data_IF_104567496750
#
_entry.id   IF_104567496750
#
_cell.length_a   1.000
_cell.length_b   1.000
_cell.length_c   1.000
_cell.angle_alpha   90.00
_cell.angle_beta   90.00
_cell.angle_gamma   90.00
#
_symmetry.space_group_name_H-M   'P 1'
#
loop_
_entity.id
_entity.type
_entity.pdbx_description
1 polymer ?
#
# COMPACT_ATOMS: atom_id res chain seq x y z
N UNK A 1 -10.96 0.30 22.05
CA UNK A 1 -11.58 0.30 21.94
C UNK A 1 -12.51 -1.08 20.75
N UNK A 2 -14.14 -0.24 20.64
CA UNK A 2 -15.13 -1.06 19.58
C UNK A 2 -15.64 -0.61 18.79
N UNK A 3 -15.43 -1.16 17.49
CA UNK A 3 -16.34 -0.65 16.61
C UNK A 3 -16.95 -1.23 15.22
N UNK A 4 -17.92 -0.51 15.26
CA UNK A 4 -19.26 -1.27 14.81
C UNK A 4 -19.26 -1.86 12.91
N UNK A 5 -19.59 -2.32 12.76
CA UNK A 5 -19.35 -2.95 11.54
C UNK A 5 -19.63 -4.36 11.18
N UNK A 6 -19.49 -4.69 10.08
CA UNK A 6 -19.47 -6.16 9.32
C UNK A 6 -18.75 -7.00 8.87
N UNK A 7 -18.20 -8.20 9.93
CA UNK A 7 -17.13 -9.27 8.93
C UNK A 7 -17.92 -9.79 8.07
N UNK A 8 -17.39 -9.46 6.75
CA UNK A 8 -17.77 -10.56 5.60
C UNK A 8 -16.98 -11.18 5.61
N UNK A 9 -17.34 -12.07 5.00
CA UNK A 9 -16.28 -13.78 4.92
C UNK A 9 -16.07 -13.60 2.77
N UNK A 10 -15.53 -12.72 2.42
CA UNK A 10 -15.23 -12.85 0.82
C UNK A 10 -15.37 -14.20 -0.11
N UNK A 11 -14.04 -14.88 0.29
CA UNK A 11 -13.84 -16.33 -0.22
C UNK A 11 -13.64 -16.95 0.83
N UNK A 12 -13.18 -18.31 1.16
CA UNK A 12 -13.10 -19.32 2.18
C UNK A 12 -11.81 -19.21 2.79
N UNK A 13 -12.17 -18.52 3.88
CA UNK A 13 -11.23 -18.47 5.17
C UNK A 13 -10.48 -17.00 4.93
N UNK A 14 -11.20 -16.00 3.90
CA UNK A 14 -10.38 -15.12 4.36
C UNK A 14 -11.89 -13.66 4.23
N UNK A 15 -11.63 -12.42 5.41
CA UNK A 15 -12.03 -11.55 5.87
C UNK A 15 -12.28 -10.36 5.18
N UNK A 16 -13.21 -9.66 5.71
CA UNK A 16 -12.78 -7.90 5.33
C UNK A 16 -14.02 -7.81 6.24
N UNK A 17 -13.42 -6.36 6.82
CA UNK A 17 -13.92 -5.36 8.10
C UNK A 17 -14.95 -4.15 7.29
N UNK A 18 -16.38 -4.49 7.07
CA UNK A 18 -16.93 -2.82 6.74
C UNK A 18 -16.77 -2.42 7.83
N UNK A 19 -16.94 -1.08 7.96
CA UNK A 19 -17.25 -0.16 9.34
C UNK A 19 -18.78 0.47 8.78
N UNK A 20 -19.43 1.26 9.58
CA UNK A 20 -20.23 1.47 9.96
C UNK A 20 -19.89 3.28 9.47
N UNK A 21 -21.03 3.46 8.16
CA UNK A 21 -21.91 3.11 7.80
C UNK A 21 -21.71 1.97 6.81
N UNK A 22 -22.50 0.54 6.82
CA UNK A 22 -22.37 -0.16 5.68
C UNK A 22 -23.36 -0.27 4.11
N UNK A 23 -22.79 -1.16 3.69
CA UNK A 23 -24.18 -1.08 2.64
C UNK A 23 -24.17 0.24 1.87
N UNK A 24 -23.44 0.55 1.66
CA UNK A 24 -23.44 2.25 0.91
C UNK A 24 -22.54 1.71 -0.84
N UNK A 25 -23.52 2.43 -1.82
CA UNK A 25 -22.78 2.00 -2.93
C UNK A 25 -21.30 2.29 -3.53
N UNK A 26 -20.81 3.09 -3.08
CA UNK A 26 -19.52 3.38 -3.37
C UNK A 26 -18.23 2.28 -2.19
N UNK A 27 -17.12 2.12 -2.65
CA UNK A 27 -16.70 1.19 -1.64
C UNK A 27 -14.75 1.37 -1.44
N UNK A 28 -14.88 1.97 -0.40
CA UNK A 28 -12.97 2.17 -0.11
C UNK A 28 -12.43 0.69 0.35
N UNK A 29 -11.85 0.48 -0.36
CA UNK A 29 -10.37 -0.99 0.25
C UNK A 29 -9.95 -0.77 0.97
N UNK A 30 -9.38 -0.51 2.32
CA UNK A 30 -8.03 -0.19 2.89
C UNK A 30 -7.37 -1.12 3.17
N UNK A 31 -6.26 -0.75 2.72
CA UNK A 31 -5.06 -1.90 2.77
C UNK A 31 -3.86 -1.16 3.89
N UNK A 32 -3.54 -1.96 4.96
CA UNK A 32 -2.63 -2.05 6.17
C UNK A 32 -1.22 -1.63 5.05
N UNK A 33 0.23 -1.48 5.95
CA UNK A 33 1.33 -2.06 5.90
C UNK A 33 1.42 -3.35 6.44
N UNK A 34 2.46 -3.78 6.13
CA UNK A 34 3.17 -5.51 6.90
C UNK A 34 2.80 -5.74 7.29
N UNK A 35 3.14 -5.19 8.59
CA UNK A 35 2.23 -5.41 10.02
C UNK A 35 1.04 -5.42 10.51
N UNK A 36 0.70 -4.62 9.74
CA UNK A 36 -1.19 -4.65 9.65
C UNK A 36 -1.74 -6.03 9.82
N UNK A 37 -3.31 -5.51 10.09
CA UNK A 37 -4.30 -6.45 9.84
C UNK A 37 -5.83 -5.69 10.29
N UNK A 38 -6.37 -5.98 10.65
CA UNK A 38 -7.79 -5.58 11.22
C UNK A 38 -7.65 -4.35 12.68
N UNK A 39 -8.21 -3.67 12.43
CA UNK A 39 -7.80 -2.12 13.40
C UNK A 39 -6.41 -2.31 14.12
N UNK A 40 -5.65 -2.27 13.10
CA UNK A 40 -4.49 -2.00 13.62
C UNK A 40 -3.60 -0.52 13.29
N UNK A 41 -4.67 0.27 12.32
CA UNK A 41 -4.47 1.32 12.01
C UNK A 41 -5.65 2.80 12.65
N UNK A 42 -5.52 3.37 13.56
CA UNK A 42 -6.10 3.99 14.21
C UNK A 42 -7.04 4.97 13.57
N UNK A 43 -6.09 5.69 12.87
CA UNK A 43 -6.55 7.03 11.73
C UNK A 43 -7.80 6.81 11.23
N UNK A 44 -8.10 4.82 10.18
CA UNK A 44 -9.28 4.49 9.65
C UNK A 44 -10.57 5.22 10.04
N UNK A 45 -10.07 5.28 11.12
CA UNK A 45 -12.03 6.17 11.68
C UNK A 45 -11.99 7.33 11.39
N UNK A 46 -10.75 7.88 11.59
CA UNK A 46 -10.91 9.54 10.61
C UNK A 46 -11.49 9.23 9.07
N UNK A 47 -11.10 8.44 8.65
CA UNK A 47 -11.31 8.71 6.96
C UNK A 47 -13.13 7.75 7.05
N UNK A 48 -13.07 7.25 8.03
CA UNK A 48 -14.71 6.41 8.00
C UNK A 48 -15.12 7.99 7.48
N UNK A 49 -15.27 8.37 9.12
CA UNK A 49 -15.76 9.56 9.78
C UNK A 49 -16.05 10.89 8.26
N UNK A 50 -14.92 11.39 7.46
CA UNK A 50 -14.93 12.13 6.62
C UNK A 50 -15.83 12.12 5.07
N UNK A 51 -15.30 10.00 5.06
CA UNK A 51 -15.36 10.18 3.72
C UNK A 51 -17.49 8.80 3.50
N UNK A 52 -17.56 8.87 5.12
CA UNK A 52 -19.34 8.10 4.82
C UNK A 52 -20.24 9.09 4.53
N UNK A 53 -20.07 10.22 4.60
CA UNK A 53 -21.07 11.67 4.58
C UNK A 53 -21.06 11.58 2.80
N UNK A 54 -20.17 10.98 2.24
CA UNK A 54 -19.82 11.08 0.28
C UNK A 54 -20.44 10.11 0.04
N UNK A 55 -21.14 9.38 0.81
CA UNK A 55 -21.28 7.49 0.17
C UNK A 55 -20.38 6.72 0.05
N UNK A 56 -19.67 6.59 0.73
CA UNK A 56 -18.05 5.93 0.95
C UNK A 56 -18.71 4.81 2.44
N UNK A 57 -18.83 3.28 1.85
CA UNK A 57 -18.23 2.43 2.90
C UNK A 57 -16.48 2.41 3.00
N UNK A 58 -16.77 2.78 4.13
CA UNK A 58 -14.95 1.89 4.38
C UNK A 58 -14.60 0.27 4.71
N UNK A 59 -13.90 -0.55 4.14
CA UNK A 59 -13.66 -1.80 4.07
C UNK A 59 -12.30 -2.07 4.53
N UNK A 60 -11.74 -2.57 5.58
CA UNK A 60 -10.73 -3.07 5.34
C UNK A 60 -9.86 -4.58 5.16
N UNK A 61 -9.94 -4.83 4.33
CA UNK A 61 -9.39 -6.52 4.22
C UNK A 61 -7.85 -7.21 5.38
N UNK A 62 -8.34 -8.17 5.58
CA UNK A 62 -7.82 -9.23 6.09
C UNK A 62 -7.14 -9.86 4.97
N UNK A 63 -5.81 -9.93 4.61
CA UNK A 63 -4.72 -11.13 3.90
C UNK A 63 -4.00 -11.79 4.27
N UNK A 64 -3.25 -12.94 3.69
CA UNK A 64 -2.43 -13.63 4.09
C UNK A 64 -1.38 -12.92 4.17
N UNK A 65 -0.88 -12.41 3.60
CA UNK A 65 0.47 -11.25 4.63
C UNK A 65 0.15 -10.41 5.21
N UNK A 66 -1.15 -10.10 5.88
CA UNK A 66 -1.61 -9.63 7.21
C UNK A 66 -0.04 -10.19 8.37
N UNK A 67 -0.14 -9.34 9.58
CA UNK A 67 0.47 -9.65 10.39
C UNK A 67 2.19 -9.85 10.34
N UNK A 68 2.24 -10.87 10.04
CA UNK A 68 3.54 -11.80 10.17
C UNK A 68 3.38 -12.85 9.00
N UNK A 69 2.47 -12.67 8.18
CA UNK A 69 2.41 -13.79 7.00
C UNK A 69 2.85 -12.88 5.95
N UNK A 70 3.52 -11.75 6.04
CA UNK A 70 3.72 -10.70 4.68
C UNK A 70 5.30 -11.30 4.39
N UNK A 71 6.11 -11.99 5.32
CA UNK A 71 7.66 -12.47 4.82
C UNK A 71 7.08 -13.63 3.65
N UNK A 72 6.75 -14.53 4.51
CA UNK A 72 6.11 -15.69 3.29
C UNK A 72 4.91 -15.80 1.82
N UNK A 73 4.77 -14.08 1.94
CA UNK A 73 3.69 -14.21 0.51
C UNK A 73 4.39 -13.41 -0.15
N UNK A 74 3.43 -12.77 -0.98
CA UNK A 74 4.26 -11.80 -2.17
C UNK A 74 2.99 -10.88 -2.75
N UNK A 75 3.40 -9.96 -3.60
CA UNK A 75 2.38 -8.73 -3.97
C UNK A 75 1.71 -9.56 -5.07
N UNK A 76 1.54 -10.40 -5.71
CA UNK A 76 0.96 -10.92 -7.16
C UNK A 76 0.49 -11.50 -6.35
N UNK A 77 -0.06 -12.29 -5.08
CA UNK A 77 -0.77 -12.99 -3.77
C UNK A 77 -1.56 -11.85 -3.11
N UNK A 78 -1.17 -10.98 -3.19
CA UNK A 78 -1.96 -9.90 -2.14
C UNK A 78 -3.24 -9.35 -3.36
N UNK A 79 -2.54 -9.39 -4.80
CA UNK A 79 -3.31 -8.71 -5.56
C UNK A 79 -4.49 -9.55 -5.98
N UNK A 80 -3.87 -10.68 -5.99
CA UNK A 80 -5.47 -12.16 -6.48
C UNK A 80 -6.34 -11.86 -5.13
N UNK A 81 -6.21 -11.74 -4.03
CA UNK A 81 -6.16 -11.45 -2.77
C UNK A 81 -7.68 -10.48 -2.90
N UNK A 82 -7.23 -9.34 -3.05
CA UNK A 82 -7.83 -8.22 -3.26
C UNK A 82 -8.49 -8.35 -4.36
N UNK A 83 -8.61 -8.83 -5.64
CA UNK A 83 -9.26 -9.12 -6.75
C UNK A 83 -10.51 -9.84 -6.01
N UNK A 84 -10.20 -10.77 -5.49
CA UNK A 84 -11.13 -12.14 -4.93
C UNK A 84 -12.24 -10.98 -3.73
N UNK A 85 -11.81 -10.11 -2.88
CA UNK A 85 -12.86 -9.01 -2.49
C UNK A 85 -13.47 -8.11 -3.35
N UNK A 86 -12.92 -7.57 -4.21
CA UNK A 86 -13.45 -6.66 -5.32
C UNK A 86 -14.78 -7.57 -6.40
N UNK A 87 -14.17 -8.87 -6.57
CA UNK A 87 -14.91 -9.48 -6.95
C UNK A 87 -16.36 -9.76 -6.25
N UNK A 88 -16.41 -10.16 -4.96
CA UNK A 88 -17.43 -9.97 -4.17
C UNK A 88 -17.91 -9.07 -3.95
N UNK A 89 -17.86 -8.05 -3.61
CA UNK A 89 -18.18 -6.35 -3.72
C UNK A 89 -19.14 -6.11 -5.02
N UNK A 90 -18.63 -6.45 -5.92
CA UNK A 90 -19.31 -6.04 -7.00
C UNK A 90 -20.94 -7.22 -7.42
N UNK A 91 -20.58 -7.98 -6.75
CA UNK A 91 -21.47 -9.52 -6.15
C UNK A 91 -22.93 -8.72 -5.59
N UNK A 92 -24.08 -9.62 -6.15
CA UNK A 92 -25.11 -8.89 -5.34
C UNK A 92 -24.91 -9.40 -3.47
N UNK A 93 -24.36 -10.40 -2.95
CA UNK A 93 -23.90 -10.52 -2.05
C UNK A 93 -23.02 -9.87 -1.06
N UNK A 94 -22.15 -9.21 -2.06
CA UNK A 94 -21.33 -7.74 -1.57
C UNK A 94 -22.07 -6.59 -1.73
N UNK A 95 -23.17 -6.43 -2.12
CA UNK A 95 -23.85 -5.09 -2.28
C UNK A 95 -24.11 -4.80 -3.51
N UNK A 96 -23.42 -5.21 -4.80
CA UNK A 96 -22.93 -4.60 -5.72
C UNK A 96 -22.86 -3.51 -5.73
N UNK A 97 -22.20 -3.25 -5.62
CA UNK A 97 -20.89 -1.63 -5.51
C UNK A 97 -20.67 -1.66 -6.59
N UNK A 98 -21.32 -0.02 -6.91
CA UNK A 98 -20.73 0.83 -8.30
C UNK A 98 -19.71 1.20 -8.33
N UNK A 99 -18.90 1.98 -6.70
CA UNK A 99 -17.25 2.50 -7.40
C UNK A 99 -17.12 2.11 -6.13
N UNK A 100 -15.59 1.50 -6.72
CA UNK A 100 -14.67 0.92 -5.61
C UNK A 100 -13.09 1.49 -5.86
N UNK A 101 -12.27 2.19 -5.08
CA UNK A 101 -11.04 2.29 -4.77
C UNK A 101 -10.19 1.51 -3.95
N UNK A 102 -9.70 1.60 -4.16
CA UNK A 102 -7.95 1.18 -2.98
C UNK A 102 -6.98 1.99 -2.15
N UNK A 103 -7.39 2.01 -1.14
CA UNK A 103 -6.68 3.00 -0.11
C UNK A 103 -5.10 2.21 0.41
N UNK A 104 -4.11 2.20 0.16
CA UNK A 104 -3.29 1.97 0.30
C UNK A 104 -2.13 2.84 1.53
N UNK A 105 -2.09 1.80 2.78
CA UNK A 105 -1.08 3.08 3.93
C UNK A 105 0.54 1.96 3.74
N UNK A 106 1.14 2.84 4.11
CA UNK A 106 2.69 2.87 3.71
C UNK A 106 3.04 1.32 2.65
N UNK A 107 3.37 0.03 3.37
CA UNK A 107 3.69 -1.20 2.43
C UNK A 107 2.45 -1.64 1.66
N UNK A 108 1.40 -0.96 1.92
CA UNK A 108 -0.56 -1.52 1.33
C UNK A 108 -0.34 -0.56 -0.21
N UNK A 109 0.63 0.52 -0.03
CA UNK A 109 0.37 1.62 -1.43
C UNK A 109 1.73 0.67 -2.07
N UNK A 110 2.04 0.01 -1.94
CA UNK A 110 2.68 -1.70 -2.90
C UNK A 110 1.73 -2.19 -3.51
N UNK A 111 0.91 -2.64 -2.66
CA UNK A 111 -0.18 -3.26 -3.21
C UNK A 111 -1.07 -2.45 -4.05
N UNK A 112 -1.65 -1.38 -3.23
CA UNK A 112 -2.47 -0.38 -4.63
C UNK A 112 -1.50 0.04 -6.04
N UNK A 113 -0.16 0.28 -6.17
CA UNK A 113 0.83 0.47 -7.37
C UNK A 113 0.39 -0.97 -8.20
N UNK A 114 0.81 -1.80 -7.32
CA UNK A 114 0.36 -3.16 -7.92
C UNK A 114 -0.70 -3.75 -9.02
N UNK A 115 -1.79 -3.60 -7.69
CA UNK A 115 -3.05 -3.75 -8.11
C UNK A 115 -3.18 -2.78 -9.56
N UNK A 116 -3.18 -1.68 -9.05
CA UNK A 116 -3.29 -0.63 -10.36
C UNK A 116 -2.87 -1.18 -11.40
N UNK A 117 -1.99 -1.69 -11.89
CA UNK A 117 -1.13 -2.39 -12.86
C UNK A 117 -1.42 -3.58 -13.59
N UNK A 118 -2.14 -4.71 -12.69
CA UNK A 118 -2.61 -5.61 -12.84
C UNK A 118 -3.70 -5.60 -13.46
N UNK A 119 -4.38 -4.94 -12.60
CA UNK A 119 -6.28 -5.15 -12.05
C UNK A 119 -6.76 -4.09 -12.13
N UNK A 120 -6.47 -3.00 -12.18
CA UNK A 120 -6.59 -1.66 -12.27
C UNK A 120 -8.24 -1.52 -13.76
N UNK A 121 -8.44 -2.05 -14.53
CA UNK A 121 -9.69 -2.43 -14.93
C UNK A 121 -10.69 -2.70 -14.45
N UNK A 122 -10.55 -2.95 -13.17
CA UNK A 122 -11.63 -3.59 -11.84
C UNK A 122 -12.07 -2.88 -10.99
N UNK A 123 -11.66 -1.59 -11.34
CA UNK A 123 -11.59 -0.30 -9.79
C UNK A 123 -11.86 0.56 -10.68
N UNK A 124 -11.94 1.77 -9.94
CA UNK A 124 -12.38 3.31 -10.29
C UNK A 124 -10.94 4.04 -9.70
N UNK A 125 -10.56 3.67 -9.29
CA UNK A 125 -8.79 4.26 -8.87
C UNK A 125 -7.86 3.97 -7.46
N UNK A 126 -7.24 4.63 -6.95
CA UNK A 126 -6.56 4.17 -5.82
C UNK A 126 -5.82 5.47 -5.14
N UNK A 127 -5.48 5.23 -3.76
CA UNK A 127 -4.62 6.60 -2.79
C UNK A 127 -3.90 5.45 -2.32
N UNK A 128 -2.66 5.97 -2.17
CA UNK A 128 -0.93 6.00 -2.02
C UNK A 128 -0.86 6.73 -0.98
N UNK A 129 -0.78 6.41 0.33
CA UNK A 129 -0.75 7.70 1.35
C UNK A 129 0.48 6.50 2.11
N UNK A 130 1.82 7.11 2.07
CA UNK A 130 3.05 6.82 3.03
C UNK A 130 3.61 6.19 2.10
N UNK A 131 3.72 6.27 0.77
CA UNK A 131 4.50 5.58 -0.39
C UNK A 131 5.87 5.13 -0.09
N UNK A 132 6.72 4.53 0.62
CA UNK A 132 7.82 4.08 1.01
C UNK A 132 8.63 3.68 0.28
N UNK A 133 10.04 3.61 0.40
CA UNK A 133 10.91 2.36 -0.45
C UNK A 133 10.89 1.67 0.90
N UNK A 134 10.91 0.19 0.96
CA UNK A 134 11.03 -1.02 2.23
C UNK A 134 12.82 -1.02 2.12
N UNK A 135 13.32 -0.71 0.92
CA UNK A 135 14.44 -0.90 0.59
C UNK A 135 15.35 0.25 1.26
N UNK A 136 15.01 1.23 0.95
CA UNK A 136 15.62 2.78 1.52
C UNK A 136 15.41 2.87 2.63
N UNK A 137 14.11 2.49 3.72
CA UNK A 137 13.44 2.22 5.06
C UNK A 137 14.61 1.16 5.67
N UNK A 138 14.39 0.11 5.24
CA UNK A 138 14.97 -1.52 6.57
C UNK A 138 16.37 -1.01 6.14
N UNK A 139 17.19 -0.49 4.90
CA UNK A 139 18.68 -0.49 5.21
C UNK A 139 19.00 0.46 6.49
N UNK A 140 18.33 1.72 6.53
CA UNK A 140 18.41 2.79 7.80
C UNK A 140 19.41 2.10 9.55
N UNK A 141 18.58 0.84 9.58
CA UNK A 141 18.84 0.15 11.06
C UNK A 141 20.16 -0.89 10.84
N UNK A 142 20.43 -1.25 9.73
CA UNK A 142 21.53 -2.32 9.39
C UNK A 142 23.08 -1.42 9.11
N UNK A 143 23.63 -2.09 9.56
CA UNK A 143 25.30 -2.18 8.97
C UNK A 143 25.51 -2.67 7.24
N UNK A 144 25.84 -1.83 6.92
CA UNK A 144 25.88 -1.95 5.14
C UNK A 144 26.77 -3.40 4.95
N UNK A 145 27.87 -3.52 5.75
CA UNK A 145 28.40 -4.69 4.96
C UNK A 145 27.66 -5.95 5.82
N UNK A 146 26.75 -5.94 6.68
CA UNK A 146 25.65 -6.82 7.48
C UNK A 146 24.85 -7.25 5.81
N UNK A 147 23.87 -5.65 5.83
CA UNK A 147 23.00 -5.36 4.85
C UNK A 147 23.76 -6.12 2.74
N UNK A 148 24.62 -6.02 2.92
CA UNK A 148 24.86 -6.20 1.72
C UNK A 148 25.54 -8.25 1.51
N UNK A 149 26.24 -8.69 2.56
CA UNK A 149 26.09 -9.94 3.03
C UNK A 149 24.61 -10.70 2.86
N UNK A 150 23.77 -10.26 3.48
CA UNK A 150 21.94 -11.00 3.76
C UNK A 150 21.55 -10.79 2.23
N UNK A 151 21.96 -9.68 1.27
CA UNK A 151 21.74 -9.61 0.39
C UNK A 151 22.37 -10.17 -0.95
N UNK A 152 23.27 -10.22 -0.97
CA UNK A 152 23.91 -11.33 -1.87
C UNK A 152 23.80 -12.80 -1.54
N UNK A 153 23.52 -13.21 0.01
CA UNK A 153 23.03 -14.93 0.27
C UNK A 153 21.82 -14.89 -0.04
N UNK A 154 20.89 -14.30 0.11
CA UNK A 154 19.58 -14.38 -0.18
C UNK A 154 18.70 -14.49 -1.96
N UNK A 155 19.74 -13.48 -3.07
CA UNK A 155 20.25 -13.70 -4.28
C UNK A 155 20.64 -14.54 -4.87
N UNK A 156 22.25 -15.33 -4.40
CA UNK A 156 22.71 -16.38 -4.50
C UNK A 156 21.56 -17.92 -4.47
N UNK A 157 20.57 -17.87 -3.30
CA UNK A 157 19.90 -18.51 -2.90
C UNK A 157 18.63 -18.69 -4.21
N UNK A 158 18.03 -17.37 -4.77
CA UNK A 158 16.93 -17.24 -5.11
C UNK A 158 17.71 -17.92 -6.85
N UNK A 159 19.19 -17.70 -7.27
CA UNK A 159 19.78 -18.13 -8.21
C UNK A 159 20.30 -19.48 -8.34
N UNK A 160 19.64 -20.04 -7.48
CA UNK A 160 20.23 -21.69 -7.47
C UNK A 160 18.62 -22.26 -7.14
N UNK A 161 17.56 -21.64 -7.30
CA UNK A 161 15.79 -22.05 -7.52
C UNK A 161 15.72 -22.51 -5.90
N UNK A 162 15.75 -21.81 -5.06
CA UNK A 162 15.91 -22.25 -3.58
C UNK A 162 14.78 -20.25 -3.19
N UNK A 163 14.01 -19.98 -3.95
CA UNK A 163 13.51 -18.74 -3.65
C UNK A 163 12.78 -18.98 -2.51
N UNK A 164 11.80 -20.20 -2.48
CA UNK A 164 10.54 -20.56 -1.52
C UNK A 164 11.38 -20.60 0.26
N UNK A 165 12.93 -21.13 0.31
CA UNK A 165 13.43 -21.29 1.50
C UNK A 165 12.88 -20.63 2.36
N UNK A 166 12.96 -20.55 3.45
CA UNK A 166 12.81 -19.60 4.73
C UNK A 166 14.05 -19.31 5.04
N UNK A 167 14.40 -17.65 5.21
CA UNK A 167 16.09 -17.38 5.73
C UNK A 167 16.34 -17.93 7.21
N UNK A 168 17.38 -17.98 7.50
CA UNK A 168 17.98 -17.79 8.95
C UNK A 168 17.14 -17.00 9.49
N UNK A 169 17.66 -16.55 11.20
CA UNK A 169 17.00 -15.90 11.57
C UNK A 169 17.65 -14.14 11.89
N UNK A 170 18.83 -14.41 11.30
CA UNK A 170 19.25 -12.98 10.96
C UNK A 170 18.48 -12.33 10.03
N UNK A 171 17.96 -12.56 9.36
CA UNK A 171 16.90 -11.85 8.44
C UNK A 171 15.72 -11.81 8.79
N UNK A 172 15.27 -12.26 9.63
CA UNK A 172 14.08 -12.16 10.66
C UNK A 172 14.55 -11.10 11.57
N UNK A 173 15.42 -11.17 12.03
CA UNK A 173 15.86 -9.76 13.16
C UNK A 173 15.67 -8.33 12.20
N UNK A 174 16.30 -8.13 11.13
CA UNK A 174 16.23 -7.11 10.36
C UNK A 174 14.75 -6.35 10.23
N UNK A 175 14.04 -7.79 9.73
CA UNK A 175 12.17 -7.63 9.64
C UNK A 175 11.51 -7.78 10.65
N UNK A 176 11.73 -6.83 11.53
CA UNK A 176 10.76 -6.83 12.79
C UNK A 176 10.41 -8.35 13.28
N UNK A 177 11.27 -9.30 13.66
CA UNK A 177 11.36 -10.77 13.90
C UNK A 177 10.17 -11.28 12.57
N UNK A 178 10.10 -11.38 11.87
CA UNK A 178 9.02 -12.06 10.65
C UNK A 178 9.68 -12.93 10.02
N UNK A 179 9.38 -14.04 10.19
CA UNK A 179 10.21 -14.92 9.17
C UNK A 179 10.01 -14.99 7.41
N UNK A 180 11.09 -15.21 6.68
CA UNK A 180 10.91 -14.26 5.19
C UNK A 180 11.72 -15.14 4.37
N UNK A 181 11.34 -15.71 3.48
CA UNK A 181 11.89 -16.21 2.45
C UNK A 181 13.09 -15.68 1.45
N UNK A 182 13.88 -16.18 0.70
CA UNK A 182 14.58 -15.66 -0.12
C UNK A 182 13.99 -14.62 -0.94
N UNK A 183 12.99 -15.12 -1.65
CA UNK A 183 12.15 -14.32 -2.74
C UNK A 183 11.68 -13.36 -1.82
N UNK A 184 11.32 -13.51 -1.09
CA UNK A 184 10.31 -11.55 -0.16
C UNK A 184 11.21 -10.95 -0.03
N UNK A 185 12.37 -11.86 0.74
CA UNK A 185 13.45 -10.70 0.80
C UNK A 185 14.26 -10.13 0.10
N UNK A 186 14.47 -10.68 -1.48
CA UNK A 186 14.50 -10.46 -2.52
C UNK A 186 14.03 -8.91 -3.31
N UNK A 187 13.05 -9.03 -3.23
CA UNK A 187 11.35 -8.36 -3.73
C UNK A 187 11.84 -7.01 -2.88
N UNK A 188 11.61 -7.56 -1.78
CA UNK A 188 12.11 -5.73 -0.79
C UNK A 188 13.00 -5.13 -0.73
N UNK A 189 14.51 -5.72 -0.79
CA UNK A 189 15.81 -5.31 -0.35
C UNK A 189 16.62 -5.30 -1.60
N UNK A 190 16.04 -5.21 -2.73
CA UNK A 190 17.23 -5.14 -3.22
C UNK A 190 16.56 -4.23 -4.61
N UNK A 191 17.34 -3.52 -5.36
CA UNK A 191 17.04 -2.55 -6.65
C UNK A 191 16.32 -3.34 -7.61
N UNK A 192 15.48 -2.99 -8.24
CA UNK A 192 14.08 -3.84 -8.85
C UNK A 192 13.32 -4.98 -8.49
N UNK A 193 13.65 -5.30 -7.11
CA UNK A 193 12.63 -6.15 -7.02
C UNK A 193 11.42 -6.06 -6.88
N UNK A 194 10.15 -6.70 -6.56
CA UNK A 194 8.84 -6.30 -7.37
C UNK A 194 8.11 -5.67 -6.58
N UNK A 195 8.89 -5.00 -5.05
CA UNK A 195 8.30 -4.25 -4.32
C UNK A 195 8.87 -3.12 -4.34
N UNK A 196 9.59 -3.24 -5.26
CA UNK A 196 10.89 -1.72 -5.39
C UNK A 196 10.34 -0.22 -6.71
N UNK A 197 9.01 -0.13 -6.33
CA UNK A 197 8.17 1.05 -6.74
C UNK A 197 8.41 2.35 -6.52
N UNK A 198 9.15 3.05 -5.08
CA UNK A 198 9.08 4.02 -4.61
C UNK A 198 10.55 4.03 -4.01
N UNK A 199 11.74 3.83 -4.42
CA UNK A 199 13.11 3.83 -4.14
C UNK A 199 13.40 5.14 -4.95
N UNK A 200 14.53 6.19 -3.84
CA UNK A 200 14.60 7.50 -5.28
C UNK A 200 15.15 7.29 -5.70
N UNK A 201 15.88 6.45 -6.13
CA UNK A 201 17.22 6.39 -7.15
C UNK A 201 16.53 5.68 -8.45
N UNK A 202 15.47 5.52 -8.54
CA UNK A 202 14.74 4.33 -9.31
C UNK A 202 14.80 5.16 -10.67
N UNK A 203 15.45 4.69 -12.18
CA UNK A 203 15.58 5.82 -13.08
C UNK A 203 14.16 6.14 -14.07
N UNK A 204 14.02 6.94 -14.58
CA UNK A 204 12.82 7.19 -15.36
C UNK A 204 12.15 6.13 -16.00
N UNK A 205 12.84 5.59 -17.17
CA UNK A 205 12.57 4.61 -17.41
C UNK A 205 12.33 3.25 -16.39
N UNK A 206 12.28 3.43 -15.58
CA UNK A 206 11.59 2.04 -14.70
C UNK A 206 10.46 2.73 -13.65
N UNK A 207 10.07 4.24 -13.79
CA UNK A 207 9.38 5.35 -13.21
C UNK A 207 7.88 5.04 -14.55
N UNK A 208 8.39 5.18 -15.88
CA UNK A 208 7.28 5.13 -16.51
C UNK A 208 6.70 4.04 -17.18
N UNK A 209 7.78 3.00 -16.74
CA UNK A 209 7.30 1.51 -16.95
C UNK A 209 6.29 0.87 -15.45
N UNK A 210 6.36 1.59 -14.41
CA UNK A 210 5.46 1.40 -13.38
C UNK A 210 4.41 3.17 -13.56
N UNK A 211 4.52 3.98 -12.93
CA UNK A 211 3.70 4.95 -12.18
C UNK A 211 3.28 5.43 -14.21
N UNK A 212 4.04 5.39 -15.26
CA UNK A 212 3.63 5.31 -16.35
C UNK A 212 2.61 4.87 -16.93
N UNK A 213 2.25 3.50 -16.51
CA UNK A 213 1.54 2.94 -16.66
C UNK A 213 0.24 2.85 -16.13
N UNK A 214 -0.12 3.02 -15.26
CA UNK A 214 -1.35 3.25 -14.34
C UNK A 214 -1.93 4.20 -15.22
N UNK A 215 -3.57 3.49 -15.56
CA UNK A 215 -4.84 3.94 -16.50
C UNK A 215 -5.95 3.99 -15.62
N UNK A 216 -6.11 4.62 -13.96
CA UNK A 216 -7.08 4.59 -13.53
C UNK A 216 -6.99 5.97 -12.70
N UNK A 217 -7.47 7.11 -12.27
CA UNK A 217 -6.92 8.08 -10.99
C UNK A 217 -6.54 7.75 -10.02
N UNK A 218 -5.26 8.22 -9.55
CA UNK A 218 -5.15 7.97 -8.17
C UNK A 218 -4.00 9.02 -7.63
N UNK A 219 -3.81 9.11 -6.19
CA UNK A 219 -3.26 9.83 -5.29
C UNK A 219 -2.03 9.53 -4.79
N UNK A 220 -1.70 10.37 -5.24
CA UNK A 220 -0.19 10.10 -4.05
C UNK A 220 -0.19 11.18 -2.73
N UNK A 221 0.00 10.87 -1.22
CA UNK A 221 -0.74 11.21 -0.26
C UNK A 221 0.70 11.42 0.78
N UNK A 222 1.86 11.87 0.19
CA UNK A 222 3.67 11.30 0.86
C UNK A 222 3.69 12.16 2.33
N UNK A 223 4.16 11.59 3.08
CA UNK A 223 4.08 12.33 4.83
C UNK A 223 5.54 13.41 4.64
N UNK A 224 4.85 14.52 5.18
CA UNK A 224 6.15 15.09 5.14
C UNK A 224 7.02 14.80 6.53
N UNK A 225 7.27 14.63 7.58
CA UNK A 225 7.68 14.41 8.50
C UNK A 225 7.55 12.76 8.60
N UNK A 226 7.69 11.76 7.86
CA UNK A 226 7.67 9.92 7.45
C UNK A 226 9.43 10.21 8.51
N UNK A 227 9.27 9.51 9.33
CA UNK A 227 10.21 9.09 9.93
C UNK A 227 10.79 7.42 9.33
N UNK A 228 9.96 7.07 8.45
CA UNK A 228 10.64 5.72 7.51
C UNK A 228 11.63 6.09 6.39
N UNK A 229 11.58 7.37 5.76
CA UNK A 229 12.40 8.00 4.44
C UNK A 229 13.44 8.40 5.02
N UNK A 230 14.32 7.68 4.44
CA UNK A 230 15.65 8.09 4.92
C UNK A 230 16.23 9.86 4.58
N UNK A 231 16.90 10.41 5.69
CA UNK A 231 17.74 11.62 5.76
C UNK A 231 18.02 12.54 4.06
N UNK A 232 18.50 11.84 3.59
CA UNK A 232 19.19 11.82 2.00
C UNK A 232 18.07 11.82 0.93
N UNK A 233 16.97 11.49 1.01
CA UNK A 233 16.08 11.36 0.32
C UNK A 233 15.11 12.64 0.32
N UNK A 234 14.95 13.47 -1.13
CA UNK A 234 14.60 14.85 -1.44
C UNK A 234 13.21 14.43 -1.46
N UNK A 235 12.03 14.48 -0.95
CA UNK A 235 10.61 13.76 -0.88
C UNK A 235 10.02 15.20 -1.81
N UNK A 236 10.03 16.24 -1.78
CA UNK A 236 9.51 16.90 -2.97
C UNK A 236 9.95 16.65 -3.89
N UNK A 237 11.50 16.52 -4.69
CA UNK A 237 12.14 16.14 -6.01
C UNK A 237 12.04 15.00 -6.27
N UNK A 238 11.50 13.63 -5.29
CA UNK A 238 11.07 12.45 -5.89
C UNK A 238 9.38 12.14 -6.12
N UNK A 239 8.46 13.06 -5.51
CA UNK A 239 7.54 12.90 -6.14
C UNK A 239 7.47 14.29 -7.35
N UNK A 240 8.06 15.10 -7.14
CA UNK A 240 7.88 15.42 -8.53
C UNK A 240 8.57 13.94 -9.61
N UNK A 241 9.34 14.04 -9.35
CA UNK A 241 9.59 12.84 -10.42
C UNK A 241 8.91 11.80 -10.89
N UNK A 242 8.16 11.47 -9.81
CA UNK A 242 7.06 10.23 -10.00
C UNK A 242 5.78 10.99 -11.21
N UNK A 243 5.47 12.25 -10.76
CA UNK A 243 4.50 12.78 -11.09
C UNK A 243 4.56 13.61 -13.01
N UNK A 244 5.85 13.26 -13.16
CA UNK A 244 6.47 13.72 -14.25
C UNK A 244 6.59 12.36 -15.08
N UNK A 245 6.70 11.16 -14.50
CA UNK A 245 6.96 9.96 -15.15
C UNK A 245 5.56 9.39 -15.43
N UNK A 246 4.21 10.08 -14.62
CA UNK A 246 3.16 9.76 -14.19
C UNK A 246 2.19 10.38 -15.70
N UNK A 247 0.80 9.57 -16.48
CA UNK A 247 0.14 10.60 -17.35
C UNK A 247 -0.48 11.56 -16.11
N UNK A 248 -0.68 12.20 -16.70
CA UNK A 248 -1.31 13.47 -15.86
C UNK A 248 -2.66 13.60 -16.13
N UNK A 249 -3.42 12.43 -16.80
CA UNK A 249 -4.95 12.24 -16.99
C UNK A 249 -4.95 11.43 -15.81
N UNK A 250 -4.25 11.03 -15.13
CA UNK A 250 -4.66 9.82 -14.26
C UNK A 250 -4.01 10.17 -12.98
N UNK A 251 -3.19 10.75 -12.79
CA UNK A 251 -2.59 11.39 -11.21
C UNK A 251 -3.22 13.08 -11.01
N UNK A 252 -4.12 12.62 -9.76
CA UNK A 252 -4.40 13.83 -9.36
C UNK A 252 -3.86 14.68 -9.19
N UNK A 253 -4.29 16.35 -9.49
CA UNK A 253 -3.26 17.62 -9.11
C UNK A 253 -3.41 17.23 -7.95
N UNK A 254 -3.92 16.80 -6.72
CA UNK A 254 -4.40 17.48 -5.09
C UNK A 254 -2.78 16.12 -4.78
N UNK A 255 -2.05 15.27 -5.44
CA UNK A 255 -0.82 14.45 -5.17
C UNK A 255 0.37 15.40 -4.41
N UNK A 256 0.28 15.21 -3.26
CA UNK A 256 1.52 16.04 -2.83
C UNK A 256 2.26 15.71 -1.60
N UNK A 257 2.62 16.49 -0.33
CA UNK A 257 3.28 16.39 1.20
C UNK A 257 2.15 16.17 1.79
N UNK A 258 1.83 15.44 2.86
CA UNK A 258 0.56 15.47 3.78
C UNK A 258 1.37 16.64 4.73
N UNK A 259 0.61 18.04 4.77
CA UNK A 259 1.63 19.17 6.28
C UNK A 259 1.31 18.04 7.15
N UNK A 260 2.35 18.24 7.84
CA UNK A 260 2.14 17.71 9.27
C UNK A 260 2.67 15.96 9.85
N UNK A 261 2.34 16.00 8.66
CA UNK A 261 2.20 14.08 9.04
C UNK A 261 3.39 13.23 9.42
N UNK A 262 3.85 12.49 10.29
CA UNK A 262 4.66 11.54 10.30
C UNK A 262 3.98 10.13 9.52
N UNK A 263 4.93 9.32 9.34
CA UNK A 263 4.55 7.86 8.57
C UNK A 263 3.05 7.46 8.90
N UNK A 264 2.63 7.29 10.21
CA UNK A 264 1.00 7.00 10.39
C UNK A 264 -0.49 7.65 10.57
N UNK A 265 0.44 9.38 9.43
CA UNK A 265 -0.60 10.35 9.98
C UNK A 265 -1.31 10.83 11.60
N UNK A 266 -0.48 10.65 12.79
CA UNK A 266 -0.73 10.83 14.27
C UNK A 266 -1.43 11.87 14.31
N UNK A 267 -0.87 13.33 13.85
CA UNK A 267 -0.67 14.31 13.73
C UNK A 267 -2.61 14.86 13.63
N UNK A 268 -3.27 15.23 14.20
CA UNK A 268 -4.56 15.68 14.02
C UNK A 268 -4.77 16.30 12.94
N UNK A 269 -4.13 17.93 12.52
CA UNK A 269 -4.11 18.88 11.53
C UNK A 269 -3.99 17.86 10.54
N UNK A 270 -3.18 17.06 10.53
CA UNK A 270 -2.51 16.06 9.48
C UNK A 270 -3.13 15.33 8.81
N UNK A 271 -3.92 14.51 9.49
CA UNK A 271 -5.34 13.72 9.59
C UNK A 271 -6.51 14.36 8.57
N UNK A 272 -6.44 15.51 9.15
CA UNK A 272 -7.49 16.72 8.58
C UNK A 272 -7.25 17.12 6.99
N UNK A 273 -5.79 17.59 6.84
CA UNK A 273 -5.21 17.90 5.21
C UNK A 273 -5.41 16.47 4.67
N UNK A 274 -4.41 14.95 4.98
CA UNK A 274 -4.97 14.16 3.97
C UNK A 274 -5.96 14.03 3.79
N UNK A 275 -7.43 13.86 4.68
CA UNK A 275 -9.00 13.44 4.18
C UNK A 275 -9.37 14.51 3.06
N UNK A 276 -8.82 16.02 3.40
CA UNK A 276 -9.26 17.37 2.30
C UNK A 276 -8.41 16.86 0.63
N UNK A 277 -6.88 15.79 0.90
CA UNK A 277 -6.89 15.78 -0.46
C UNK A 277 -7.59 14.39 -0.86
N UNK A 278 -7.58 13.59 -0.47
CA UNK A 278 -8.98 12.31 -0.18
C UNK A 278 -10.00 12.97 -1.09
N UNK A 279 -10.62 13.86 -0.35
CA UNK A 279 -11.95 14.24 -1.23
C UNK A 279 -11.77 15.48 -2.10
N UNK A 280 -10.59 16.00 -2.17
CA UNK A 280 -10.70 16.87 -3.75
C UNK A 280 -10.20 16.13 -4.98
N UNK A 281 -9.25 14.43 -4.38
CA UNK A 281 -9.41 13.61 -5.45
C UNK A 281 -10.70 12.90 -6.08
N UNK A 282 -11.62 12.95 -4.69
CA UNK A 282 -12.73 12.22 -5.58
C UNK A 282 -13.53 13.21 -6.09
N UNK A 283 -13.44 14.47 -5.59
CA UNK A 283 -14.75 15.60 -6.54
C UNK A 283 -13.52 15.43 -8.35
N UNK A 284 -12.32 15.34 -8.57
CA UNK A 284 -11.55 15.99 -9.52
C UNK A 284 -12.29 14.51 -10.16
N UNK A 285 -11.92 13.54 -9.92
CA UNK A 285 -12.43 12.28 -11.07
C UNK A 285 -13.97 11.69 -10.68
N UNK A 286 -14.83 12.43 -10.38
CA UNK A 286 -16.56 12.20 -9.79
C UNK A 286 -16.05 10.94 -9.73
N UNK A 287 -15.81 10.42 -8.68
CA UNK A 287 -15.83 9.35 -7.90
C UNK A 287 -16.97 9.01 -7.01
#
# INVERSE_FOLDING_TARGET
MSNPGILHNYAPKKVAFEFTPTSLKKAVIFIGGLEDGLLTLPYVHNVVQELAPLGWSIIQIQMTSSYKGWGLSSLDKDAEEINSLVRYLRSSAGGSRDKIILFGHSTGSQDTMHYLLRYGETIDGGIMQGCVSDREGFSQGVDEAQWQRLNDRAKMLVGKGQKNDILPSEYSNVMMGTPITAYRWCSLTLPGGDDDYFSSDLSETTLESTFGKIKKPFLIAYSEFDQMVPHFVDKPKTIHKWATCSNPRWLSKHSGLIKGANHRVEQEDARSYLCTMVKNFMEEFGL
#
